data_IF_660796708668
#
_entry.id   IF_660796708668
#
_cell.length_a   1.000
_cell.length_b   1.000
_cell.length_c   1.000
_cell.angle_alpha   90.00
_cell.angle_beta   90.00
_cell.angle_gamma   90.00
#
_symmetry.space_group_name_H-M   'P 1'
#
loop_
_entity.id
_entity.type
_entity.pdbx_description
1 polymer ?
#
# COMPACT_ATOMS: atom_id res chain seq x y z
N UNK A 1 -4.83 6.10 -2.77
CA UNK A 1 -3.97 6.25 -1.94
C UNK A 1 -3.35 7.58 -2.40
N UNK A 2 -2.82 8.33 -3.29
CA UNK A 2 -2.55 9.84 -3.63
C UNK A 2 -3.69 10.84 -3.17
N UNK A 3 -4.74 10.55 -3.29
CA UNK A 3 -5.96 11.94 -3.11
C UNK A 3 -6.10 11.98 -1.24
N UNK A 4 -5.75 10.77 -0.78
CA UNK A 4 -5.90 10.93 0.70
C UNK A 4 -4.45 11.23 1.04
N UNK A 5 -3.17 11.15 0.72
CA UNK A 5 -2.23 11.55 1.09
C UNK A 5 -2.50 13.61 1.44
N UNK A 6 -2.58 14.35 -0.06
CA UNK A 6 -2.71 15.88 0.46
C UNK A 6 -3.44 16.03 1.51
N UNK A 7 -4.72 15.56 2.14
CA UNK A 7 -5.64 16.13 2.89
C UNK A 7 -4.78 15.60 4.42
N UNK A 8 -4.89 14.62 4.18
CA UNK A 8 -3.86 13.75 5.78
C UNK A 8 -2.12 14.37 5.64
N UNK A 9 -1.62 15.07 5.25
CA UNK A 9 -0.20 15.62 5.43
C UNK A 9 -0.66 17.09 5.88
N UNK A 10 -1.66 17.37 5.01
CA UNK A 10 -2.11 19.08 5.46
C UNK A 10 -3.08 19.66 6.50
N UNK A 11 -3.58 18.01 7.32
CA UNK A 11 -3.41 17.57 8.41
C UNK A 11 -2.47 18.07 9.31
N UNK A 12 -1.34 17.01 9.22
CA UNK A 12 -0.48 17.21 9.99
C UNK A 12 0.08 18.96 10.35
N UNK A 13 0.37 19.01 9.28
CA UNK A 13 0.62 20.80 9.15
C UNK A 13 -0.24 21.88 9.46
N UNK A 14 -1.51 21.68 9.43
CA UNK A 14 -2.34 23.01 10.61
C UNK A 14 -2.13 21.91 11.22
N UNK A 15 -1.98 20.76 12.29
CA UNK A 15 -2.17 20.77 13.64
C UNK A 15 -0.66 21.08 14.19
N UNK A 16 0.91 20.51 13.41
CA UNK A 16 1.72 21.23 13.81
C UNK A 16 1.87 22.96 13.97
N UNK A 17 1.38 23.83 13.25
CA UNK A 17 1.37 24.91 13.06
C UNK A 17 0.47 25.85 13.77
N UNK A 18 -0.55 24.98 14.04
CA UNK A 18 -1.69 25.71 15.53
C UNK A 18 -0.89 25.82 16.76
N UNK A 19 -0.36 24.46 17.06
CA UNK A 19 0.57 24.06 18.50
C UNK A 19 1.81 25.28 18.13
N UNK A 20 2.35 25.50 17.31
CA UNK A 20 3.30 26.48 17.06
C UNK A 20 3.37 27.83 17.24
N UNK A 21 1.98 28.42 16.75
CA UNK A 21 1.73 29.58 17.12
C UNK A 21 0.01 29.88 18.23
N UNK A 22 0.03 28.42 18.42
CA UNK A 22 -1.09 29.09 19.45
C UNK A 22 -2.56 28.93 19.04
N UNK A 23 -2.45 28.98 17.64
CA UNK A 23 -3.94 28.60 16.66
C UNK A 23 -4.88 28.01 17.00
N UNK A 24 -5.87 27.76 17.46
CA UNK A 24 -6.50 27.17 18.18
C UNK A 24 -7.51 26.66 16.70
N UNK A 25 -7.80 27.41 15.60
CA UNK A 25 -8.68 27.66 14.70
C UNK A 25 -7.87 26.02 14.12
N UNK A 26 -6.23 26.09 13.65
CA UNK A 26 -6.02 25.39 12.94
C UNK A 26 -5.89 24.12 13.47
N UNK A 27 -5.36 24.01 14.72
CA UNK A 27 -5.07 22.50 15.52
C UNK A 27 -6.58 21.69 15.92
N UNK A 28 -7.48 22.59 16.29
CA UNK A 28 -8.94 22.16 16.73
C UNK A 28 -9.83 21.90 16.11
N UNK A 29 -9.76 23.13 14.69
CA UNK A 29 -10.88 23.26 13.26
C UNK A 29 -10.29 22.81 12.10
N UNK A 30 -9.61 23.06 11.64
CA UNK A 30 -8.90 22.92 9.91
C UNK A 30 -8.08 21.36 10.08
N UNK A 31 -7.59 21.23 10.82
CA UNK A 31 -6.78 19.75 10.76
C UNK A 31 -7.94 19.13 11.51
N UNK A 32 -8.49 18.98 12.17
CA UNK A 32 -9.78 17.61 11.85
C UNK A 32 -10.63 17.29 10.79
N UNK A 33 -10.94 18.77 10.37
CA UNK A 33 -11.86 18.28 9.14
C UNK A 33 -10.76 17.73 8.10
N UNK A 34 -9.64 18.25 7.88
CA UNK A 34 -8.76 17.43 6.77
C UNK A 34 -8.47 16.03 7.08
N UNK A 35 -8.55 15.67 8.22
CA UNK A 35 -8.66 14.48 8.62
C UNK A 35 -9.86 13.61 8.20
N UNK A 36 -10.66 13.95 8.81
CA UNK A 36 -11.98 13.81 7.95
C UNK A 36 -12.44 13.16 6.64
N UNK A 37 -11.57 14.75 5.84
CA UNK A 37 -11.60 14.35 4.62
C UNK A 37 -10.94 13.14 3.93
N UNK A 38 -9.44 13.31 4.35
CA UNK A 38 -9.00 12.40 4.10
C UNK A 38 -9.31 11.03 4.55
N UNK A 39 -9.79 10.77 6.03
CA UNK A 39 -10.40 9.46 6.17
C UNK A 39 -11.83 9.06 5.09
N UNK A 40 -12.56 9.96 4.81
CA UNK A 40 -13.68 10.31 3.71
C UNK A 40 -13.02 9.33 2.26
N UNK A 41 -11.87 9.30 2.24
CA UNK A 41 -11.28 9.51 0.44
C UNK A 41 -10.62 8.03 0.79
N UNK A 42 -9.98 7.49 1.95
CA UNK A 42 -9.68 6.09 2.37
C UNK A 42 -10.19 6.08 3.67
N UNK A 43 -10.00 4.60 4.68
CA UNK A 43 -10.18 4.20 5.49
C UNK A 43 -8.60 4.16 6.46
N UNK A 44 -7.28 4.09 5.41
CA UNK A 44 -6.26 3.92 6.24
C UNK A 44 -5.65 5.04 6.15
N UNK A 45 -6.35 6.29 6.41
CA UNK A 45 -6.64 7.83 7.06
C UNK A 45 -5.73 7.46 8.48
N UNK A 46 -7.00 6.37 8.81
CA UNK A 46 -6.95 6.28 10.69
C UNK A 46 -5.79 6.48 11.20
N UNK A 47 -4.78 6.23 10.44
CA UNK A 47 -3.20 6.07 11.48
C UNK A 47 -2.62 7.77 11.81
N UNK A 48 -3.91 9.07 11.47
CA UNK A 48 -3.14 10.07 11.44
C UNK A 48 -3.18 10.48 12.93
N UNK A 49 -4.22 10.19 13.71
CA UNK A 49 -3.89 10.79 15.36
C UNK A 49 -2.60 10.31 16.10
N UNK A 50 -2.32 8.92 15.45
CA UNK A 50 -1.05 8.25 15.58
C UNK A 50 0.37 8.73 15.03
N UNK A 51 0.23 9.23 13.88
CA UNK A 51 1.10 10.06 13.43
C UNK A 51 1.63 11.34 14.18
N UNK A 52 0.22 12.30 14.56
CA UNK A 52 0.53 13.33 15.16
C UNK A 52 1.40 13.23 16.50
N UNK A 53 0.84 11.85 17.24
CA UNK A 53 1.69 11.50 18.47
C UNK A 53 2.87 11.21 17.97
N UNK A 54 3.11 10.22 17.30
CA UNK A 54 4.78 10.24 16.59
C UNK A 54 5.77 11.46 16.22
N UNK A 55 5.10 12.42 15.31
CA UNK A 55 5.51 13.64 15.44
C UNK A 55 5.72 14.24 16.71
N UNK A 56 5.29 14.59 17.56
CA UNK A 56 4.99 15.12 19.15
C UNK A 56 6.28 14.43 19.46
N UNK A 57 6.13 13.14 19.96
CA UNK A 57 7.52 12.54 20.50
C UNK A 57 8.45 12.31 20.25
N UNK A 58 8.71 11.99 18.95
CA UNK A 58 10.17 12.40 18.31
C UNK A 58 10.59 13.92 18.11
N UNK A 59 9.50 15.12 18.03
CA UNK A 59 10.15 15.79 18.43
C UNK A 59 10.64 16.45 19.94
N UNK A 60 10.10 15.40 20.56
CA UNK A 60 10.61 15.76 22.25
C UNK A 60 9.28 16.47 23.42
N UNK A 61 8.51 15.89 22.68
CA UNK A 61 6.96 16.63 23.56
C UNK A 61 7.22 15.58 24.59
N UNK A 62 6.23 16.02 26.18
CA UNK A 62 6.08 14.95 27.21
C UNK A 62 4.90 14.48 26.52
N UNK A 63 4.52 12.91 27.28
CA UNK A 63 3.08 12.38 27.12
C UNK A 63 1.74 13.05 27.36
N UNK A 64 1.75 14.37 27.71
CA UNK A 64 1.13 14.87 27.91
C UNK A 64 0.70 16.04 27.47
N UNK A 65 1.78 16.99 26.76
CA UNK A 65 2.00 17.24 25.43
C UNK A 65 1.65 17.08 24.29
N UNK A 66 2.40 15.70 23.97
CA UNK A 66 1.71 15.34 22.47
C UNK A 66 0.48 14.80 22.62
N UNK A 67 -0.21 14.58 23.77
CA UNK A 67 -2.26 14.01 23.90
C UNK A 67 -2.80 15.52 23.71
N UNK A 68 -1.98 16.50 23.75
CA UNK A 68 -2.85 18.30 24.39
C UNK A 68 -3.15 18.43 22.94
N UNK A 69 -4.72 18.31 22.65
CA UNK A 69 -5.38 18.77 21.73
C UNK A 69 -5.81 18.48 20.53
N UNK A 70 -5.77 16.42 20.77
CA UNK A 70 -6.12 15.60 20.08
C UNK A 70 -7.67 15.34 19.81
N UNK A 71 -8.07 15.64 20.99
CA UNK A 71 -9.41 15.26 21.08
C UNK A 71 -10.32 15.82 20.14
N UNK A 72 -10.41 16.79 19.16
CA UNK A 72 -10.96 16.67 17.99
C UNK A 72 -11.23 15.78 16.95
N UNK A 73 -9.63 15.40 16.49
CA UNK A 73 -9.31 14.03 15.77
C UNK A 73 -9.75 12.77 16.78
N UNK A 74 -9.36 12.36 17.73
CA UNK A 74 -10.06 11.23 18.49
C UNK A 74 -11.86 11.38 17.87
N UNK A 75 -12.19 12.52 18.24
CA UNK A 75 -13.60 12.83 17.82
C UNK A 75 -14.33 12.38 16.17
N UNK A 76 -13.87 13.06 15.58
CA UNK A 76 -13.79 12.56 14.21
C UNK A 76 -13.11 10.41 13.81
N UNK A 77 -12.10 10.43 14.71
CA UNK A 77 -12.08 9.14 14.45
C UNK A 77 -13.35 8.24 15.06
N UNK A 78 -13.62 8.38 16.31
CA UNK A 78 -14.55 7.87 16.68
C UNK A 78 -16.24 8.23 16.05
N UNK A 79 -16.92 8.89 15.56
CA UNK A 79 -17.82 9.28 14.97
C UNK A 79 -17.73 8.19 13.34
N UNK A 80 -16.34 8.05 12.66
CA UNK A 80 -16.10 7.47 11.61
C UNK A 80 -16.20 5.72 12.31
N UNK A 81 -15.55 5.40 13.19
CA UNK A 81 -15.89 4.07 13.89
C UNK A 81 -17.80 3.58 14.08
N UNK A 82 -18.19 4.50 14.90
CA UNK A 82 -19.70 4.20 14.42
C UNK A 82 -20.21 4.11 13.36
N UNK A 83 -20.06 5.02 12.62
CA UNK A 83 -20.27 5.33 11.08
C UNK A 83 -20.21 3.79 10.10
N UNK A 84 -19.12 3.20 10.57
CA UNK A 84 -18.58 1.53 10.31
C UNK A 84 -19.47 0.87 10.88
N UNK A 85 -19.80 0.56 12.06
CA UNK A 85 -20.17 -0.25 12.65
C UNK A 85 -21.73 -0.37 12.54
N UNK A 86 -22.31 1.03 12.13
CA UNK A 86 -23.73 0.97 11.83
C UNK A 86 -23.92 0.56 10.48
N UNK A 87 -22.66 0.43 9.73
CA UNK A 87 -22.78 0.09 8.09
C UNK A 87 -22.90 -1.61 7.94
N UNK A 88 -23.64 -2.24 7.53
CA UNK A 88 -24.05 -3.95 8.04
C UNK A 88 -22.48 -4.53 6.83
N UNK A 89 -21.78 -3.51 5.90
CA UNK A 89 -21.32 -4.06 4.86
C UNK A 89 -19.99 -4.31 5.79
N UNK A 90 -19.21 -3.29 6.39
CA UNK A 90 -18.55 -3.44 7.12
C UNK A 90 -18.23 -5.20 8.18
N UNK A 91 -19.52 -5.31 9.03
CA UNK A 91 -19.66 -6.61 9.52
C UNK A 91 -19.03 -7.91 8.26
N UNK A 92 -20.05 -7.71 7.46
CA UNK A 92 -19.66 -8.77 6.25
C UNK A 92 -18.40 -8.67 5.72
N UNK A 93 -17.54 -7.87 5.69
CA UNK A 93 -16.31 -7.26 5.05
C UNK A 93 -15.16 -8.18 6.22
N UNK A 94 -15.21 -7.63 7.72
CA UNK A 94 -15.03 -8.58 8.51
C UNK A 94 -14.98 -10.03 8.69
N UNK A 95 -15.94 -10.75 8.70
CA UNK A 95 -16.52 -11.32 8.66
C UNK A 95 -15.46 -12.68 7.44
N UNK A 96 -15.72 -11.79 6.08
CA UNK A 96 -15.02 -12.76 5.12
C UNK A 96 -13.23 -12.41 5.20
N UNK A 97 -13.14 -11.39 5.72
CA UNK A 97 -11.56 -11.30 6.02
C UNK A 97 -10.90 -12.17 6.89
N UNK A 98 -11.52 -12.08 8.17
CA UNK A 98 -11.21 -13.59 8.98
C UNK A 98 -11.47 -14.54 8.52
N UNK A 99 -12.39 -15.03 8.54
CA UNK A 99 -12.53 -16.39 7.70
C UNK A 99 -11.69 -16.62 6.15
N UNK A 100 -11.00 -15.93 5.55
CA UNK A 100 -9.96 -15.49 4.50
C UNK A 100 -8.45 -16.62 4.60
N UNK A 101 -7.87 -16.30 5.68
CA UNK A 101 -6.40 -17.00 6.26
C UNK A 101 -6.35 -17.20 7.42
N UNK A 102 -5.95 -18.33 8.32
CA UNK A 102 -5.76 -18.01 9.37
C UNK A 102 -4.62 -17.30 10.35
N UNK A 103 -4.30 -16.96 11.48
CA UNK A 103 -3.42 -15.99 12.11
C UNK A 103 -1.68 -15.88 11.95
N UNK A 104 -1.77 -17.39 11.68
CA UNK A 104 -0.32 -18.03 11.11
C UNK A 104 0.45 -17.60 9.85
N UNK A 105 -0.80 -18.24 9.00
CA UNK A 105 -0.42 -18.07 7.18
C UNK A 105 -0.88 -16.62 7.14
N UNK A 106 -1.66 -15.73 7.72
CA UNK A 106 -1.24 -14.12 7.34
C UNK A 106 0.05 -13.83 8.10
N UNK A 107 0.29 -14.07 9.00
CA UNK A 107 1.94 -13.49 9.52
C UNK A 107 2.95 -14.08 8.74
N UNK A 108 2.97 -15.22 8.02
CA UNK A 108 3.76 -15.66 7.03
C UNK A 108 3.84 -15.06 6.05
N UNK A 109 2.17 -14.43 5.27
CA UNK A 109 2.21 -13.39 3.78
C UNK A 109 2.58 -12.21 4.54
N UNK A 110 2.10 -11.80 5.66
CA UNK A 110 2.69 -10.01 6.30
C UNK A 110 4.63 -10.20 5.83
N UNK A 111 5.31 -11.17 6.66
CA UNK A 111 6.75 -11.08 5.86
C UNK A 111 7.07 -11.07 4.42
N UNK A 112 5.93 -11.78 3.74
CA UNK A 112 6.47 -11.93 1.94
C UNK A 112 5.83 -10.64 1.47
N UNK A 113 4.74 -9.71 2.19
CA UNK A 113 4.16 -8.68 1.99
C UNK A 113 5.49 -7.09 2.59
N UNK A 114 5.89 -7.62 3.52
CA UNK A 114 7.21 -6.90 3.66
C UNK A 114 8.49 -6.52 3.52
N UNK A 115 8.39 -7.80 2.65
CA UNK A 115 9.66 -8.12 2.15
C UNK A 115 10.01 -7.71 0.57
N UNK A 116 8.75 -7.72 -0.30
CA UNK A 116 8.16 -7.54 -1.54
C UNK A 116 8.21 -5.67 -1.17
N UNK A 117 7.91 -5.14 -0.28
CA UNK A 117 7.14 -2.83 -0.25
C UNK A 117 8.99 -2.60 0.10
N UNK A 118 9.65 -3.69 0.83
CA UNK A 118 10.76 -2.84 1.32
C UNK A 118 11.94 -2.78 -0.18
N UNK A 119 12.00 -4.43 -0.52
CA UNK A 119 12.34 -4.15 -2.04
C UNK A 119 11.94 -3.18 -3.21
N UNK A 120 10.43 -2.94 -3.23
CA UNK A 120 10.41 -1.60 -3.85
C UNK A 120 10.52 -0.55 -3.52
N UNK A 121 10.51 -0.07 -2.33
CA UNK A 121 11.36 0.86 -1.76
C UNK A 121 12.79 1.25 -2.11
N UNK A 122 13.43 0.32 -1.73
CA UNK A 122 14.92 0.31 -2.20
C UNK A 122 15.12 0.34 -3.52
N UNK A 123 15.02 -0.45 -3.85
CA UNK A 123 15.59 -0.65 -5.57
C UNK A 123 15.29 -0.61 -6.59
N UNK A 124 13.47 0.74 -6.39
CA UNK A 124 12.80 0.79 -7.54
C UNK A 124 12.59 0.17 -8.54
N UNK A 125 12.12 -0.99 -8.35
CA UNK A 125 11.91 -2.34 -9.47
C UNK A 125 11.15 -1.63 -9.84
N UNK A 126 10.50 -2.37 -11.28
CA UNK A 126 9.41 -1.77 -12.01
C UNK A 126 8.20 -2.11 -11.41
N UNK A 127 7.01 -1.41 -11.01
CA UNK A 127 5.77 -1.26 -10.48
C UNK A 127 5.08 -2.68 -11.05
N UNK A 128 4.22 -3.29 -9.91
CA UNK A 128 3.41 -3.99 -10.91
C UNK A 128 2.23 -3.87 -10.12
N UNK A 129 1.00 -3.70 -11.11
CA UNK A 129 -0.64 -3.42 -10.45
C UNK A 129 -0.66 -4.53 -9.98
N UNK A 130 -0.36 -5.80 -10.66
CA UNK A 130 -0.67 -7.39 -9.39
C UNK A 130 0.09 -8.22 -8.82
N UNK A 131 1.17 -8.21 -8.29
CA UNK A 131 2.25 -8.48 -8.14
C UNK A 131 1.78 -10.35 -7.93
N UNK A 132 2.24 -11.57 -7.93
CA UNK A 132 1.96 -12.63 -7.88
C UNK A 132 2.82 -12.91 -6.75
N UNK A 133 2.41 -12.36 -5.38
CA UNK A 133 2.79 -12.87 -4.30
C UNK A 133 2.47 -14.29 -3.65
N UNK A 134 3.44 -14.91 -3.12
CA UNK A 134 2.73 -16.15 -2.63
C UNK A 134 2.76 -16.16 -0.97
N UNK A 135 2.45 -16.93 -0.81
CA UNK A 135 2.63 -16.46 0.98
C UNK A 135 3.23 -18.11 1.13
N UNK A 136 4.11 -17.96 1.85
CA UNK A 136 5.36 -19.10 2.26
C UNK A 136 4.99 -20.36 3.33
N UNK A 137 4.85 -21.55 2.94
CA UNK A 137 4.51 -22.61 3.65
C UNK A 137 4.88 -22.81 4.75
N UNK A 138 6.01 -22.01 5.19
CA UNK A 138 6.54 -21.87 6.89
C UNK A 138 7.26 -21.28 7.07
N UNK A 139 7.81 -21.62 8.15
CA UNK A 139 8.71 -20.53 8.50
C UNK A 139 10.61 -20.78 7.71
N UNK A 140 10.35 -20.28 6.30
CA UNK A 140 11.93 -20.33 6.16
C UNK A 140 12.82 -19.21 6.57
N UNK A 141 14.39 -19.37 6.02
CA UNK A 141 15.06 -18.59 6.89
C UNK A 141 14.78 -17.00 6.22
N UNK A 142 14.01 -16.79 4.90
CA UNK A 142 14.24 -15.31 4.32
C UNK A 142 13.13 -14.74 5.20
N UNK A 143 11.43 -15.61 5.68
CA UNK A 143 10.77 -15.23 6.68
C UNK A 143 11.07 -14.83 8.06
N UNK A 144 12.17 -15.48 8.25
CA UNK A 144 12.57 -15.16 9.82
C UNK A 144 13.49 -14.34 9.49
N UNK A 145 14.35 -13.70 8.80
CA UNK A 145 15.23 -13.06 8.40
C UNK A 145 14.33 -11.80 8.69
N UNK A 146 12.95 -11.27 7.62
CA UNK A 146 12.13 -10.24 7.77
C UNK A 146 11.09 -10.05 9.17
N UNK A 147 10.96 -11.20 9.50
CA UNK A 147 10.66 -10.97 10.97
C UNK A 147 11.71 -10.32 11.74
N UNK A 148 12.25 -10.83 11.89
CA UNK A 148 13.64 -10.30 12.74
C UNK A 148 14.24 -8.78 12.56
N UNK A 149 14.40 -8.35 10.87
CA UNK A 149 14.38 -7.16 10.43
C UNK A 149 13.51 -5.69 11.03
N UNK A 150 12.22 -6.79 11.03
CA UNK A 150 11.41 -5.70 11.38
C UNK A 150 10.79 -5.68 13.02
N UNK A 151 11.38 -6.54 13.68
CA UNK A 151 11.73 -6.96 15.08
C UNK A 151 12.70 -5.80 15.65
N UNK A 152 13.39 -5.75 14.54
CA UNK A 152 15.47 -5.07 14.78
C UNK A 152 14.64 -4.05 14.61
N UNK A 153 14.12 -2.99 13.42
CA UNK A 153 13.19 -1.72 13.15
C UNK A 153 12.71 -1.15 14.34
N UNK A 154 11.91 -1.89 14.92
CA UNK A 154 11.09 -1.26 15.67
C UNK A 154 11.87 -0.84 17.08
N UNK A 155 12.83 -1.55 17.66
CA UNK A 155 13.74 -1.74 18.45
C UNK A 155 14.82 -0.78 18.06
N UNK A 156 15.66 -0.38 16.89
CA UNK A 156 16.38 1.08 16.28
C UNK A 156 15.32 2.12 16.62
N UNK A 157 13.93 2.16 16.67
CA UNK A 157 13.16 3.35 16.71
C UNK A 157 12.70 3.84 17.95
N UNK A 158 12.70 3.11 18.83
CA UNK A 158 12.62 2.79 19.99
C UNK A 158 14.02 3.76 20.71
N UNK A 159 15.12 3.31 21.08
CA UNK A 159 16.11 3.41 21.17
C UNK A 159 16.69 4.65 20.47
N UNK A 160 16.57 5.39 19.05
CA UNK A 160 17.25 6.47 18.80
C UNK A 160 16.36 7.66 19.04
N UNK A 161 15.07 7.65 19.88
CA UNK A 161 14.63 9.16 20.10
C UNK A 161 15.58 10.10 21.07
N UNK A 162 16.10 9.70 21.50
CA UNK A 162 16.68 10.67 22.62
C UNK A 162 18.39 11.21 21.70
N UNK A 163 18.75 10.81 20.82
CA UNK A 163 19.97 10.72 20.41
C UNK A 163 19.81 10.98 18.75
N UNK A 164 19.00 10.42 18.21
CA UNK A 164 19.08 10.70 16.82
C UNK A 164 17.55 10.78 16.58
N UNK A 165 16.65 11.39 16.66
CA UNK A 165 15.17 11.43 16.53
C UNK A 165 14.83 11.17 15.10
N UNK A 166 15.16 11.98 14.29
CA UNK A 166 14.98 11.50 12.87
C UNK A 166 14.86 9.81 12.48
N UNK A 167 16.17 9.35 12.82
CA UNK A 167 16.30 7.92 12.69
C UNK A 167 14.95 7.15 13.16
N UNK A 168 14.48 7.55 14.56
CA UNK A 168 13.53 6.41 15.05
C UNK A 168 11.91 7.25 14.27
N UNK A 169 11.70 8.46 13.99
CA UNK A 169 10.94 8.71 13.59
C UNK A 169 10.25 8.03 12.31
N UNK A 170 11.55 8.48 11.25
CA UNK A 170 11.36 7.69 9.78
C UNK A 170 11.17 6.28 9.70
N UNK A 171 11.71 5.66 10.41
CA UNK A 171 11.45 4.11 10.49
C UNK A 171 9.66 3.97 11.54
N UNK A 172 9.41 4.76 12.26
CA UNK A 172 8.39 4.61 13.14
C UNK A 172 7.53 4.81 12.01
N UNK A 173 7.53 5.89 11.38
CA UNK A 173 6.78 6.29 10.62
C UNK A 173 6.15 5.45 9.32
N UNK A 174 7.08 5.42 8.76
CA UNK A 174 7.24 3.84 7.92
C UNK A 174 6.18 2.68 8.37
N UNK A 175 6.68 2.02 9.38
CA UNK A 175 5.76 1.15 10.23
C UNK A 175 4.33 1.44 10.22
N UNK A 176 4.45 2.86 11.22
CA UNK A 176 2.97 3.55 11.12
C UNK A 176 1.85 3.50 9.80
N UNK A 177 2.48 3.50 8.47
CA UNK A 177 1.94 3.92 7.46
C UNK A 177 1.40 2.60 6.28
N UNK A 178 2.47 1.66 7.03
CA UNK A 178 2.25 0.08 6.50
C UNK A 178 1.28 -0.84 7.36
N UNK A 179 0.88 -0.15 8.45
CA UNK A 179 0.37 -1.13 9.51
C UNK A 179 -1.14 -1.19 9.10
N UNK A 180 -1.95 -0.17 8.62
CA UNK A 180 -3.63 -0.97 8.42
C UNK A 180 -3.09 -1.53 7.32
N UNK A 181 -2.23 -1.96 6.28
CA UNK A 181 -2.34 -2.76 5.20
C UNK A 181 -1.15 -4.03 5.19
N UNK A 182 -0.81 -3.82 6.22
CA UNK A 182 0.31 -4.98 7.08
C UNK A 182 -0.33 -5.36 8.60
N UNK A 183 -1.34 -5.31 8.17
CA UNK A 183 -2.56 -6.00 9.12
C UNK A 183 -2.10 -7.49 9.70
N UNK A 184 -2.92 -7.36 10.67
CA UNK A 184 -3.18 -9.48 11.34
C UNK A 184 -4.52 -9.86 10.72
N UNK A 185 -5.32 -8.47 10.05
CA UNK A 185 -6.48 -8.94 9.53
C UNK A 185 -6.00 -8.89 7.99
N UNK A 186 -6.68 -10.06 7.70
CA UNK A 186 -6.72 -10.85 6.30
C UNK A 186 -7.31 -9.74 4.89
N UNK A 187 -6.10 -9.46 4.06
CA UNK A 187 -6.81 -9.07 3.27
C UNK A 187 -6.56 -9.87 1.38
N UNK A 188 -7.54 -10.06 0.79
CA UNK A 188 -7.35 -10.95 -0.67
C UNK A 188 -6.01 -10.03 -1.26
N UNK A 189 -5.18 -8.88 -1.48
CA UNK A 189 -4.02 -8.66 -1.60
C UNK A 189 -2.88 -8.81 -0.63
N UNK A 190 -2.06 -8.88 -0.87
CA UNK A 190 -0.72 -8.95 0.20
C UNK A 190 -0.45 -8.15 0.26
N UNK A 191 0.03 -7.34 -0.73
CA UNK A 191 0.62 -6.16 -0.95
C UNK A 191 0.62 -5.89 -2.37
N UNK A 192 0.60 -4.22 -2.53
CA UNK A 192 0.77 -3.14 -4.05
C UNK A 192 1.43 -1.87 -3.41
N UNK A 193 2.33 -1.79 -4.40
CA UNK A 193 3.15 -0.24 -4.02
C UNK A 193 2.32 0.86 -4.01
N UNK A 194 1.28 1.17 -3.99
CA UNK A 194 0.24 1.75 -3.67
C UNK A 194 0.23 2.44 -1.85
N UNK A 195 0.76 0.99 -1.56
CA UNK A 195 0.91 0.89 0.14
C UNK A 195 2.02 1.98 0.50
N UNK A 196 3.10 1.98 -0.59
CA UNK A 196 4.01 3.14 0.04
C UNK A 196 3.94 4.38 -0.42
N UNK A 197 3.04 5.08 -0.63
CA UNK A 197 2.80 6.25 -1.00
C UNK A 197 2.70 7.31 0.43
N UNK A 198 2.45 6.98 1.04
CA UNK A 198 2.33 7.80 2.22
C UNK A 198 3.49 7.06 3.46
N UNK A 199 4.16 6.13 2.98
CA UNK A 199 5.53 5.45 3.43
C UNK A 199 6.80 6.19 3.46
N UNK A 200 6.89 6.18 1.90
CA UNK A 200 8.17 7.10 1.28
C UNK A 200 8.56 8.44 2.05
N UNK A 201 7.93 8.96 2.18
CA UNK A 201 8.48 10.63 2.97
C UNK A 201 9.36 9.90 4.57
N UNK A 202 9.01 8.98 5.27
CA UNK A 202 9.41 8.01 6.17
C UNK A 202 10.63 7.37 5.43
N UNK A 203 10.97 6.68 4.61
CA UNK A 203 11.92 6.04 4.15
C UNK A 203 13.07 7.04 3.33
N UNK A 204 12.44 8.02 2.90
CA UNK A 204 13.50 9.44 2.20
C UNK A 204 14.13 10.06 3.31
N UNK A 205 13.59 10.27 4.15
CA UNK A 205 14.04 11.00 5.81
C UNK A 205 15.08 10.29 6.21
N UNK A 206 14.93 8.81 6.48
CA UNK A 206 16.04 7.52 6.43
C UNK A 206 17.29 7.95 5.05
N UNK A 207 17.09 8.22 4.32
CA UNK A 207 18.36 8.49 3.09
C UNK A 207 18.52 9.88 3.40
N UNK A 208 18.01 11.06 2.92
CA UNK A 208 18.60 12.12 3.17
C UNK A 208 18.95 12.93 4.41
N UNK A 209 19.00 12.40 5.53
CA UNK A 209 19.56 13.13 6.33
C UNK A 209 21.15 12.57 6.53
N UNK A 210 21.16 11.37 6.37
CA UNK A 210 22.63 11.35 6.31
C UNK A 210 23.34 11.61 5.23
N UNK A 211 22.98 11.86 3.89
CA UNK A 211 23.77 12.49 3.30
C UNK A 211 24.29 13.85 3.32
N UNK A 212 23.30 14.57 4.11
CA UNK A 212 23.31 15.84 4.20
C UNK A 212 24.34 16.34 5.75
N UNK A 213 23.96 15.15 6.61
CA UNK A 213 25.62 14.91 7.72
C UNK A 213 26.74 15.11 7.32
N UNK A 214 26.80 14.06 6.17
CA UNK A 214 28.00 13.67 5.68
C UNK A 214 28.93 14.80 4.71
N UNK A 215 28.12 15.95 4.47
CA UNK A 215 28.35 17.04 4.04
C UNK A 215 28.34 17.22 1.99
N UNK A 216 27.66 15.94 1.71
CA UNK A 216 27.43 15.64 0.04
C UNK A 216 26.58 16.72 -0.17
N UNK A 217 26.39 18.11 0.32
CA UNK A 217 25.28 18.30 -0.03
C UNK A 217 25.05 18.87 -1.74
N UNK A 218 25.97 18.95 -2.63
CA UNK A 218 26.19 18.99 -3.67
C UNK A 218 25.97 17.89 -4.78
N UNK A 219 26.51 17.00 -4.26
CA UNK A 219 26.55 15.26 -5.22
C UNK A 219 25.21 14.94 -4.98
N UNK A 220 24.45 15.03 -3.29
CA UNK A 220 22.86 14.35 -3.04
C UNK A 220 22.35 14.90 -3.81
N UNK A 221 22.26 16.54 -3.95
CA UNK A 221 21.54 17.48 -4.86
C UNK A 221 21.86 16.91 -5.89
N UNK A 222 22.31 16.80 -6.38
CA UNK A 222 22.30 16.16 -7.90
C UNK A 222 21.79 14.90 -8.06
N UNK A 223 22.29 14.07 -7.28
CA UNK A 223 21.93 12.03 -7.17
C UNK A 223 20.14 12.71 -7.22
N UNK A 224 19.73 13.45 -6.27
CA UNK A 224 18.31 13.54 -5.76
C UNK A 224 17.04 14.62 -7.33
N UNK A 225 18.15 14.75 -7.98
CA UNK A 225 17.78 15.52 -9.17
C UNK A 225 17.70 14.26 -10.42
N UNK A 226 18.89 13.49 -10.30
CA UNK A 226 18.94 12.61 -11.28
C UNK A 226 18.08 11.32 -10.89
N UNK A 227 17.81 10.93 -9.64
CA UNK A 227 16.31 10.11 -9.49
C UNK A 227 15.36 11.06 -9.83
N UNK A 228 15.54 12.20 -9.16
CA UNK A 228 13.71 12.31 -9.50
C UNK A 228 13.55 12.61 -11.30
N UNK A 229 14.43 12.77 -12.17
CA UNK A 229 14.70 12.96 -13.79
C UNK A 229 14.36 11.42 -14.36
N UNK A 230 14.89 10.21 -13.59
CA UNK A 230 15.06 8.70 -13.93
C UNK A 230 13.85 8.90 -13.67
N UNK A 231 13.06 8.74 -12.28
CA UNK A 231 11.44 8.40 -11.24
C UNK A 231 9.86 9.13 -13.06
N UNK A 232 10.48 10.26 -13.29
CA UNK A 232 9.91 10.81 -14.26
C UNK A 232 9.81 10.17 -15.48
N UNK A 233 11.13 10.35 -16.45
CA UNK A 233 11.13 9.03 -17.44
C UNK A 233 10.56 7.85 -17.02
N UNK A 234 10.79 6.99 -16.24
CA UNK A 234 9.85 5.36 -15.62
C UNK A 234 8.31 5.76 -15.70
N UNK A 235 8.02 7.34 -14.94
CA UNK A 235 6.35 7.41 -14.85
C UNK A 235 6.06 7.70 -16.37
N UNK A 236 6.48 8.44 -17.42
CA UNK A 236 6.46 8.56 -18.39
C UNK A 236 6.28 7.57 -19.22
N UNK A 237 7.26 6.37 -19.40
CA UNK A 237 6.84 4.93 -19.85
C UNK A 237 5.85 4.44 -19.61
N UNK A 238 5.75 4.39 -18.31
CA UNK A 238 4.96 3.26 -17.70
C UNK A 238 3.48 4.22 -17.86
N UNK A 239 2.95 5.36 -18.17
CA UNK A 239 1.87 5.75 -18.34
C UNK A 239 1.71 5.14 -19.75
N UNK A 240 2.37 4.64 -20.65
CA UNK A 240 1.76 3.79 -22.21
C UNK A 240 1.20 2.67 -21.92
N UNK A 241 1.41 1.51 -20.63
CA UNK A 241 0.84 0.92 -20.16
C UNK A 241 -1.22 1.02 -19.08
N UNK A 242 -0.54 2.66 -18.95
CA UNK A 242 -2.22 2.85 -18.56
C UNK A 242 -2.81 3.63 -20.10
N UNK A 243 -2.59 3.66 -20.54
CA UNK A 243 -3.44 3.89 -22.11
C UNK A 243 -4.77 3.32 -22.32
N UNK A 244 -4.68 2.07 -21.97
CA UNK A 244 -6.01 1.51 -22.09
C UNK A 244 -6.06 -0.14 -21.27
N UNK A 245 -6.89 -0.24 -21.08
CA UNK A 245 -7.65 -1.50 -20.31
C UNK A 245 -6.34 -2.79 -20.68
N UNK A 246 -6.90 -2.88 -22.10
CA UNK A 246 -5.88 -4.24 -23.12
C UNK A 246 -4.52 -3.63 -23.10
N UNK A 247 -3.61 -2.30 -22.59
CA UNK A 247 -2.41 -2.29 -22.59
C UNK A 247 -1.90 -2.66 -21.08
N UNK A 248 -3.15 -2.12 -20.49
CA UNK A 248 -2.69 -2.53 -18.84
C UNK A 248 -2.43 -4.26 -18.68
N UNK A 249 -3.74 -4.72 -19.16
CA UNK A 249 -3.87 -6.31 -18.53
C UNK A 249 -2.49 -7.34 -19.20
N UNK A 250 -2.09 -6.64 -20.65
CA UNK A 250 -1.38 -7.45 -21.60
C UNK A 250 -0.16 -6.62 -20.24
N UNK A 251 -0.12 -5.69 -20.17
CA UNK A 251 1.68 -5.67 -19.09
C UNK A 251 1.45 -6.41 -18.18
N UNK A 252 0.34 -6.45 -17.23
CA UNK A 252 0.28 -7.43 -15.94
C UNK A 252 0.93 -8.75 -15.80
N UNK A 253 -0.19 -9.18 -17.29
CA UNK A 253 -0.08 -10.19 -17.35
C UNK A 253 1.59 -10.79 -17.80
N UNK A 254 2.17 -10.01 -18.34
CA UNK A 254 3.71 -10.00 -18.47
C UNK A 254 4.68 -10.00 -17.41
N UNK A 255 4.07 -9.61 -16.33
CA UNK A 255 4.52 -9.35 -15.06
C UNK A 255 4.15 -10.40 -13.80
N UNK A 256 2.75 -10.79 -14.36
CA UNK A 256 2.52 -11.82 -13.15
C UNK A 256 1.52 -13.54 -13.96
N UNK A 257 2.77 -14.22 -14.86
CA UNK A 257 2.11 -14.73 -15.65
C UNK A 257 1.02 -16.00 -15.11
N UNK A 258 1.42 -16.33 -14.22
CA UNK A 258 1.38 -17.44 -13.07
C UNK A 258 0.12 -16.99 -12.29
N UNK A 259 -1.02 -15.70 -12.30
CA UNK A 259 -1.60 -15.02 -11.70
C UNK A 259 -2.87 -15.26 -12.73
N UNK A 260 -4.10 -16.31 -12.02
CA UNK A 260 -5.21 -16.00 -12.69
C UNK A 260 -5.75 -14.88 -13.06
N UNK A 261 -6.33 -13.60 -12.05
CA UNK A 261 -6.96 -12.59 -12.14
C UNK A 261 -6.16 -11.64 -13.41
N UNK A 262 -4.97 -11.36 -13.54
CA UNK A 262 -4.56 -10.66 -14.74
C UNK A 262 -5.32 -11.16 -16.09
N UNK A 263 -4.90 -12.51 -15.94
CA UNK A 263 -5.96 -13.15 -17.32
C UNK A 263 -7.01 -12.71 -17.49
N UNK A 264 -7.82 -12.99 -16.14
CA UNK A 264 -9.16 -12.75 -16.21
C UNK A 264 -9.94 -11.54 -17.01
N UNK A 265 -9.12 -10.61 -16.06
CA UNK A 265 -9.09 -8.79 -16.39
C UNK A 265 -8.69 -8.87 -18.38
N UNK A 266 -7.64 -9.60 -18.48
CA UNK A 266 -6.94 -9.39 -19.86
C UNK A 266 -8.23 -9.84 -20.87
N UNK A 267 -8.74 -11.48 -20.04
CA UNK A 267 -10.10 -11.51 -21.08
C UNK A 267 -11.06 -10.81 -21.52
N UNK A 268 -11.20 -9.89 -20.64
CA UNK A 268 -12.09 -8.74 -20.14
C UNK A 268 -11.99 -7.60 -21.23
N UNK A 269 -11.14 -7.16 -20.96
CA UNK A 269 -10.30 -5.64 -21.85
C UNK A 269 -10.63 -6.23 -23.41
N UNK A 270 -10.16 -7.67 -23.68
CA UNK A 270 -9.97 -7.77 -25.08
C UNK A 270 -11.58 -8.15 -25.23
N UNK A 271 -12.44 -8.31 -24.88
CA UNK A 271 -14.13 -8.72 -25.02
C UNK A 271 -14.52 -7.23 -25.52
N UNK A 272 -14.18 -6.54 -24.12
CA UNK A 272 -14.29 -5.17 -24.79
C UNK A 272 -14.08 -4.17 -25.94
N UNK A 273 -12.78 -4.71 -26.19
CA UNK A 273 -12.21 -4.15 -27.52
C UNK A 273 -12.80 -5.12 -28.88
N UNK A 274 -13.98 -6.09 -28.98
CA UNK A 274 -14.22 -7.38 -29.69
C UNK A 274 -13.23 -8.40 -30.25
N UNK A 275 -12.34 -8.10 -29.53
CA UNK A 275 -11.64 -9.82 -29.60
C UNK A 275 -11.74 -10.68 -28.83
N UNK A 276 -12.94 -11.04 -29.49
CA UNK A 276 -13.59 -12.46 -29.11
C UNK A 276 -13.16 -13.91 -28.73
N UNK A 277 -12.02 -14.60 -29.66
CA UNK A 277 -11.05 -14.99 -29.84
C UNK A 277 -10.29 -15.02 -29.05
N UNK A 278 -9.55 -13.95 -28.73
CA UNK A 278 -8.30 -13.72 -27.75
C UNK A 278 -8.93 -13.72 -25.89
N UNK A 279 -9.80 -13.28 -25.88
CA UNK A 279 -11.16 -13.32 -24.57
C UNK A 279 -11.33 -14.39 -23.95
N UNK A 280 -11.49 -15.56 -25.17
CA UNK A 280 -11.68 -16.71 -24.90
C UNK A 280 -10.69 -17.48 -24.34
N UNK A 281 -9.13 -17.28 -24.81
CA UNK A 281 -8.00 -17.65 -24.46
C UNK A 281 -7.51 -17.26 -23.24
N UNK A 282 -7.72 -15.99 -22.79
CA UNK A 282 -7.32 -15.20 -21.49
C UNK A 282 -8.22 -16.26 -20.69
N UNK A 283 -9.56 -16.19 -21.10
CA UNK A 283 -10.44 -17.04 -19.67
C UNK A 283 -9.96 -18.08 -19.36
N UNK A 284 -9.72 -19.16 -20.59
CA UNK A 284 -9.19 -20.05 -20.36
C UNK A 284 -7.85 -20.03 -19.29
N UNK A 285 -7.23 -19.64 -20.00
CA UNK A 285 -6.11 -19.49 -18.98
C UNK A 285 -5.96 -19.34 -17.52
N UNK A 286 -6.94 -18.09 -17.32
CA UNK A 286 -6.90 -17.55 -15.82
C UNK A 286 -7.91 -18.78 -14.66
N UNK A 287 -8.82 -19.86 -15.91
CA UNK A 287 -9.38 -21.23 -15.34
C UNK A 287 -8.61 -22.17 -15.56
N UNK A 288 -7.35 -22.22 -16.03
CA UNK A 288 -6.06 -23.27 -16.14
C UNK A 288 -5.22 -23.15 -14.53
N UNK A 289 -5.42 -21.57 -14.61
CA UNK A 289 -4.22 -21.48 -13.34
C UNK A 289 -5.42 -21.56 -12.04
N UNK A 290 -6.19 -21.00 -12.10
CA UNK A 290 -7.28 -21.24 -10.86
C UNK A 290 -9.04 -21.90 -11.76
N UNK A 291 -9.41 -23.31 -10.95
CA UNK A 291 -10.75 -23.43 -11.66
C UNK A 291 -11.73 -22.96 -11.20
N UNK A 292 -11.55 -22.52 -10.06
CA UNK A 292 -12.82 -21.83 -9.32
C UNK A 292 -12.76 -20.33 -9.26
N UNK A 293 -12.29 -19.51 -10.32
CA UNK A 293 -12.05 -18.21 -10.21
C UNK A 293 -13.49 -17.72 -11.13
N UNK A 294 -14.63 -17.35 -10.29
CA UNK A 294 -15.48 -16.84 -10.95
C UNK A 294 -15.84 -15.92 -11.67
N UNK A 295 -15.34 -14.88 -11.75
CA UNK A 295 -15.53 -14.01 -12.79
C UNK A 295 -14.82 -14.51 -14.41
N UNK A 296 -14.02 -15.26 -14.26
CA UNK A 296 -13.58 -16.22 -15.43
C UNK A 296 -14.73 -17.26 -16.03
N UNK A 297 -15.53 -17.37 -14.92
CA UNK A 297 -16.18 -18.71 -15.24
C UNK A 297 -17.76 -17.68 -16.03
N UNK A 298 -17.95 -16.97 -15.35
CA UNK A 298 -19.49 -16.25 -15.63
C UNK A 298 -18.79 -15.41 -17.00
N UNK A 299 -17.98 -14.86 -17.08
CA UNK A 299 -17.45 -13.95 -18.12
C UNK A 299 -17.27 -14.87 -19.88
N UNK A 300 -16.13 -15.90 -19.18
CA UNK A 300 -16.82 -17.33 -20.85
C UNK A 300 -17.36 -17.80 -20.80
N UNK A 301 -18.77 -18.09 -19.99
CA UNK A 301 -20.31 -18.44 -20.09
C UNK A 301 -20.78 -17.88 -21.41
N UNK A 302 -20.68 -15.94 -20.84
CA UNK A 302 -21.38 -14.64 -21.48
C UNK A 302 -20.99 -14.43 -22.78
N UNK A 303 -19.77 -14.81 -23.34
CA UNK A 303 -19.04 -15.08 -24.49
C UNK A 303 -19.92 -15.47 -25.59
N UNK A 304 -20.03 -14.33 -26.91
CA UNK A 304 -20.75 -14.72 -28.04
C UNK A 304 -19.69 -15.91 -29.07
N UNK A 305 -20.54 -16.93 -28.95
CA UNK A 305 -20.27 -18.11 -29.99
C UNK A 305 -19.23 -19.04 -29.16
N UNK A 306 -19.53 -18.70 -27.80
CA UNK A 306 -18.92 -20.09 -27.09
C UNK A 306 -18.71 -21.61 -27.22
N UNK A 307 -17.68 -21.86 -28.16
CA UNK A 307 -17.20 -23.56 -27.84
C UNK A 307 -17.34 -24.36 -27.08
N UNK A 308 -16.76 -25.24 -27.08
CA UNK A 308 -16.20 -26.40 -26.20
C UNK A 308 -14.96 -25.85 -25.11
N UNK A 309 -14.43 -26.18 -24.28
CA UNK A 309 -13.44 -25.77 -23.89
C UNK A 309 -11.87 -26.01 -24.49
N UNK A 310 -11.48 -25.40 -25.07
CA UNK A 310 -9.86 -25.66 -25.69
C UNK A 310 -8.93 -25.86 -24.45
N UNK A 311 -8.01 -26.09 -25.24
CA UNK A 311 -7.02 -26.52 -24.23
C UNK A 311 -5.93 -24.73 -24.34
N UNK A 312 -5.77 -24.02 -23.75
CA UNK A 312 -5.12 -22.94 -23.30
C UNK A 312 -3.87 -22.46 -24.06
N UNK A 313 -3.87 -21.72 -24.64
CA UNK A 313 -2.62 -21.19 -25.44
C UNK A 313 -1.40 -21.32 -25.27
N UNK A 314 -0.33 -21.30 -25.84
CA UNK A 314 0.94 -21.67 -25.62
C UNK A 314 1.70 -20.74 -24.65
N UNK A 315 1.28 -19.45 -24.97
CA UNK A 315 1.29 -18.40 -23.92
C UNK A 315 1.00 -18.37 -22.81
N UNK A 316 -0.18 -19.67 -21.85
CA UNK A 316 -0.23 -19.43 -21.21
C UNK A 316 0.52 -20.67 -20.19
N UNK A 317 1.03 -20.14 -18.60
CA UNK A 317 1.91 -21.04 -18.34
C UNK A 317 1.07 -22.06 -17.67
N UNK A 318 2.02 -23.43 -17.72
CA UNK A 318 2.50 -24.80 -17.05
C UNK A 318 1.74 -24.44 -15.73
N UNK A 319 0.23 -25.10 -15.21
CA UNK A 319 0.26 -25.00 -13.56
C UNK A 319 2.08 -25.72 -12.38
#
# INVERSE_FOLDING_TARGET
MSLMALPYLASLLCFAEGQRRGNRWLSALASPLLFALALGVRETAVTLPAALLLLAWFGGASRRAALRGLGPHLAVLLLALAAALATGAYGRFLHYSLGTRGLFEQLLAQAEALRYLSAQALLVLPPDVDPDLRIPPGLDAATLATLAAAVLAAVVALLSRRRWPWLGFGIAWVALQLAPTNSLLPRFDLANDRHLYLALPGAALLLVVPLLQAGWRRAGRAALVALALCMGLLARQRNDDWRSELALWQATVRQSPAKARPWANLGWARQQAGDTEGARAAYECALALDPGHEQALVNRALLPGAGPARTPDAACPAR
#
